data_IF_852908299141
#
_entry.id   IF_852908299141
#
_cell.length_a   1.000
_cell.length_b   1.000
_cell.length_c   1.000
_cell.angle_alpha   90.00
_cell.angle_beta   90.00
_cell.angle_gamma   90.00
#
_symmetry.space_group_name_H-M   'P 1'
#
loop_
_entity.id
_entity.type
_entity.pdbx_description
1 polymer ?
#
# COMPACT_ATOMS: atom_id res chain seq x y z
N UNK A 1 -23.60 15.20 -3.75
CA UNK A 1 -22.91 15.01 -3.00
C UNK A 1 -22.19 13.36 -3.82
N UNK A 2 -23.38 12.53 -4.02
CA UNK A 2 -22.32 11.36 -4.56
C UNK A 2 -22.10 11.79 -6.05
N UNK A 3 -22.98 12.23 -6.84
CA UNK A 3 -23.07 12.45 -8.40
C UNK A 3 -21.38 12.81 -8.48
N UNK A 4 -20.76 13.66 -7.71
CA UNK A 4 -19.63 14.32 -7.93
C UNK A 4 -18.48 13.52 -7.33
N UNK A 5 -18.38 12.52 -6.54
CA UNK A 5 -18.01 11.49 -6.12
C UNK A 5 -17.31 10.44 -7.29
N UNK A 6 -18.88 10.12 -7.76
CA UNK A 6 -18.99 9.16 -8.59
C UNK A 6 -17.97 9.48 -10.02
N UNK A 7 -18.72 11.06 -10.43
CA UNK A 7 -17.92 11.26 -11.70
C UNK A 7 -16.21 11.35 -11.53
N UNK A 8 -15.22 11.98 -10.18
CA UNK A 8 -14.14 11.56 -10.34
C UNK A 8 -13.62 10.25 -10.37
N UNK A 9 -14.43 9.17 -9.50
CA UNK A 9 -13.95 8.22 -9.46
C UNK A 9 -13.77 7.84 -11.20
N UNK A 10 -14.80 7.98 -11.80
CA UNK A 10 -14.98 7.50 -13.32
C UNK A 10 -13.46 8.24 -13.90
N UNK A 11 -13.08 9.36 -13.58
CA UNK A 11 -11.95 10.47 -14.15
C UNK A 11 -11.14 9.65 -13.78
N UNK A 12 -10.50 9.35 -12.22
CA UNK A 12 -9.43 8.99 -11.45
C UNK A 12 -9.24 7.54 -11.94
N UNK A 13 -10.16 6.43 -12.12
CA UNK A 13 -9.58 5.53 -12.16
C UNK A 13 -9.59 5.34 -13.63
N UNK A 14 -10.42 5.85 -14.62
CA UNK A 14 -9.33 5.73 -15.85
C UNK A 14 -8.42 6.38 -16.25
N UNK A 15 -8.22 7.16 -15.52
CA UNK A 15 -6.70 7.79 -15.94
C UNK A 15 -5.32 7.23 -14.95
N UNK A 16 -5.34 6.59 -13.63
CA UNK A 16 -4.30 6.34 -12.54
C UNK A 16 -4.82 4.73 -12.49
N UNK A 17 -5.59 4.38 -12.77
CA UNK A 17 -5.97 2.48 -11.73
C UNK A 17 -5.33 2.15 -13.27
N UNK A 18 -4.49 0.87 -13.32
CA UNK A 18 -4.24 0.03 -14.40
C UNK A 18 -4.35 -1.44 -14.17
N UNK A 19 -4.82 -2.35 -14.96
CA UNK A 19 -4.28 -3.44 -14.77
C UNK A 19 -2.89 -3.77 -15.28
N UNK A 20 -1.98 -5.04 -14.82
CA UNK A 20 -0.95 -4.86 -15.24
C UNK A 20 -1.10 -5.60 -16.17
N UNK A 21 -0.37 -5.30 -17.36
CA UNK A 21 0.51 -6.00 -18.80
C UNK A 21 1.01 -7.43 -18.22
N UNK A 22 1.96 -7.42 -17.53
CA UNK A 22 2.60 -8.52 -16.99
C UNK A 22 1.60 -9.70 -16.54
N UNK A 23 0.81 -9.38 -15.19
CA UNK A 23 -0.05 -10.17 -14.92
C UNK A 23 -1.45 -9.69 -14.62
N UNK A 24 -2.50 -10.57 -15.26
CA UNK A 24 -3.55 -9.78 -15.64
C UNK A 24 -4.80 -10.04 -14.26
N UNK A 25 -4.16 -10.78 -13.43
CA UNK A 25 -4.98 -10.37 -11.61
C UNK A 25 -4.06 -9.17 -10.77
N UNK A 26 -3.32 -8.48 -11.52
CA UNK A 26 -2.56 -7.76 -10.75
C UNK A 26 -3.06 -6.32 -11.30
N UNK A 27 -3.43 -5.00 -10.11
CA UNK A 27 -3.49 -3.53 -10.75
C UNK A 27 -2.76 -2.83 -9.90
N UNK A 28 -2.30 -1.76 -10.55
CA UNK A 28 -1.67 -1.01 -9.54
C UNK A 28 -2.12 0.86 -10.06
N UNK A 29 -1.85 2.00 -9.29
CA UNK A 29 -2.03 2.90 -9.52
C UNK A 29 -1.07 4.06 -9.82
N UNK A 30 -1.05 4.23 -11.39
CA UNK A 30 0.09 4.78 -11.84
C UNK A 30 0.51 6.26 -11.46
N UNK A 31 1.63 6.53 -11.03
CA UNK A 31 1.98 7.61 -10.66
C UNK A 31 3.30 7.98 -11.39
N UNK A 32 3.77 9.52 -11.22
CA UNK A 32 4.98 10.33 -12.05
C UNK A 32 6.23 9.51 -11.86
N UNK A 33 6.88 8.71 -13.15
CA UNK A 33 8.26 8.97 -13.25
C UNK A 33 9.20 10.10 -12.73
N UNK A 34 9.72 9.18 -11.09
CA UNK A 34 10.54 10.46 -10.52
C UNK A 34 12.13 10.61 -10.75
N UNK A 35 12.33 9.03 -11.38
CA UNK A 35 13.82 8.73 -11.68
C UNK A 35 14.77 8.40 -10.35
N UNK A 36 13.96 8.40 -9.41
CA UNK A 36 14.81 7.40 -7.90
C UNK A 36 14.40 6.26 -7.75
N UNK A 37 14.91 5.19 -8.23
CA UNK A 37 15.18 4.14 -8.67
C UNK A 37 16.66 4.04 -7.72
N UNK A 38 16.80 2.77 -7.54
CA UNK A 38 18.51 1.96 -6.58
C UNK A 38 19.09 1.43 -8.30
N UNK A 39 20.26 2.13 -8.12
CA UNK A 39 20.86 1.94 -9.06
C UNK A 39 21.96 0.35 -9.33
N UNK A 40 21.00 -0.49 -8.93
CA UNK A 40 20.79 -2.14 -9.15
C UNK A 40 19.67 -2.17 -10.14
N UNK A 41 18.63 -1.46 -10.04
CA UNK A 41 17.44 -1.73 -11.37
C UNK A 41 17.98 -1.59 -13.10
N UNK A 42 19.91 -1.11 -12.55
CA UNK A 42 19.98 -0.98 -13.99
C UNK A 42 19.58 0.23 -14.95
N UNK A 43 19.09 1.11 -14.19
CA UNK A 43 18.35 2.42 -15.37
C UNK A 43 16.87 1.64 -15.19
N UNK A 44 16.37 1.03 -14.90
CA UNK A 44 14.81 0.81 -14.87
C UNK A 44 14.14 1.90 -13.85
N UNK A 45 13.18 2.80 -14.30
CA UNK A 45 12.54 3.07 -13.75
C UNK A 45 11.36 2.49 -12.98
N UNK A 46 10.72 3.81 -12.24
CA UNK A 46 9.31 3.18 -11.35
C UNK A 46 8.04 3.47 -11.99
N UNK A 47 7.12 3.29 -12.01
CA UNK A 47 5.80 3.41 -12.25
C UNK A 47 4.82 3.74 -11.53
N UNK A 48 4.83 3.47 -10.27
CA UNK A 48 4.00 3.45 -9.36
C UNK A 48 4.48 3.71 -7.97
N UNK A 49 3.99 3.54 -6.65
CA UNK A 49 4.56 4.06 -5.64
C UNK A 49 3.85 2.88 -4.39
N UNK A 50 3.85 2.72 -3.42
CA UNK A 50 2.95 2.14 -2.41
C UNK A 50 2.47 3.00 -1.68
N UNK A 51 2.75 4.38 -1.68
CA UNK A 51 1.45 6.01 -1.33
C UNK A 51 0.38 5.58 -2.59
N UNK A 52 0.96 5.48 -3.50
CA UNK A 52 -0.14 5.85 -4.97
C UNK A 52 -1.17 4.45 -4.61
N UNK A 53 -0.25 3.09 -4.09
CA UNK A 53 -1.07 1.46 -4.07
C UNK A 53 -1.86 1.70 -3.07
N UNK A 54 -1.85 2.55 -1.71
CA UNK A 54 -2.54 2.62 -0.70
C UNK A 54 -3.80 3.23 -0.90
N UNK A 55 -3.41 4.56 -1.13
CA UNK A 55 -4.43 5.29 -2.00
C UNK A 55 -5.54 4.44 -2.84
N UNK A 56 -5.14 3.85 -3.96
CA UNK A 56 -5.74 2.72 -4.49
C UNK A 56 -6.68 2.08 -3.85
N UNK A 57 -5.85 1.57 -2.68
CA UNK A 57 -6.87 0.14 -2.40
C UNK A 57 -7.97 1.05 -1.06
N UNK A 58 -7.64 2.10 -0.41
CA UNK A 58 -8.54 2.96 0.37
C UNK A 58 -10.00 2.71 -0.84
N UNK A 59 -9.39 3.91 -1.89
CA UNK A 59 -10.42 4.22 -2.70
C UNK A 59 -10.94 2.63 -3.42
N UNK A 60 -10.78 2.16 -3.81
CA UNK A 60 -11.60 0.84 -4.54
C UNK A 60 -12.56 0.41 -3.41
N UNK A 61 -11.76 -0.10 -1.91
CA UNK A 61 -12.83 -0.35 -0.70
C UNK A 61 -13.98 0.53 -0.50
N UNK A 62 -13.89 1.55 -0.56
CA UNK A 62 -14.81 2.58 -0.30
C UNK A 62 -16.06 3.16 -1.69
N UNK A 63 -15.58 2.47 -2.33
CA UNK A 63 -16.16 2.27 -3.84
C UNK A 63 -16.52 1.30 -4.48
N UNK A 64 -16.58 0.21 -3.33
CA UNK A 64 -17.03 -0.65 -3.71
C UNK A 64 -16.75 -1.74 -4.88
N UNK A 65 -15.37 -1.74 -5.45
CA UNK A 65 -14.66 -2.20 -6.29
C UNK A 65 -13.65 -3.57 -5.98
N UNK A 66 -14.45 -4.78 -5.47
CA UNK A 66 -13.65 -5.87 -5.32
C UNK A 66 -12.63 -5.94 -6.10
N UNK A 67 -12.93 -6.40 -7.37
CA UNK A 67 -11.92 -6.73 -8.13
C UNK A 67 -10.85 -6.29 -8.60
N UNK A 68 -11.16 -5.01 -8.76
CA UNK A 68 -9.89 -3.86 -8.49
C UNK A 68 -8.86 -3.97 -7.18
N UNK A 69 -9.49 -4.07 -5.96
CA UNK A 69 -8.90 -4.08 -4.55
C UNK A 69 -8.18 -5.36 -5.27
N UNK A 70 -8.51 -6.31 -4.80
CA UNK A 70 -8.28 -8.06 -4.89
C UNK A 70 -6.74 -7.84 -5.83
N UNK A 71 -6.98 -7.20 -7.27
CA UNK A 71 -6.03 -6.85 -8.18
C UNK A 71 -4.88 -5.98 -7.66
N UNK A 72 -4.79 -4.83 -6.51
CA UNK A 72 -3.84 -3.93 -5.92
C UNK A 72 -3.56 -4.83 -4.85
N UNK A 73 -4.15 -5.93 -4.20
CA UNK A 73 -3.69 -6.82 -3.37
C UNK A 73 -3.07 -7.88 -3.69
N UNK A 74 -3.26 -8.26 -4.94
CA UNK A 74 -1.76 -8.84 -5.71
C UNK A 74 -0.57 -8.59 -6.15
N UNK A 75 -0.92 -7.13 -6.63
CA UNK A 75 0.41 -6.54 -6.93
C UNK A 75 1.16 -6.44 -5.43
N UNK A 76 0.57 -5.77 -4.55
CA UNK A 76 1.69 -5.51 -3.21
C UNK A 76 1.89 -6.77 -2.64
N UNK A 77 1.62 -8.17 -2.98
CA UNK A 77 2.23 -9.33 -2.44
C UNK A 77 3.37 -9.90 -3.34
N UNK A 78 2.84 -9.31 -4.46
CA UNK A 78 4.52 -9.27 -5.39
C UNK A 78 5.64 -8.68 -5.26
N UNK A 79 5.29 -7.72 -4.22
CA UNK A 79 5.91 -6.80 -4.46
C UNK A 79 6.50 -6.41 -3.06
N UNK A 80 7.07 -7.57 -2.09
CA UNK A 80 7.54 -7.03 -0.36
C UNK A 80 8.73 -6.19 -0.55
N UNK A 81 8.64 -5.77 0.59
CA UNK A 81 9.93 -4.90 0.89
C UNK A 81 11.23 -5.58 0.87
N UNK A 82 11.92 -5.49 0.75
CA UNK A 82 13.36 -6.37 1.06
C UNK A 82 13.92 -6.39 2.32
N UNK A 83 12.84 -5.30 3.53
CA UNK A 83 13.84 -5.54 4.58
C UNK A 83 12.97 -6.20 4.93
N UNK A 84 11.29 -6.26 5.26
CA UNK A 84 10.10 -6.55 5.91
C UNK A 84 9.45 -7.24 4.34
N UNK A 85 9.03 -8.47 4.20
CA UNK A 85 8.47 -8.78 3.41
C UNK A 85 6.93 -8.97 3.96
N UNK A 86 6.22 -8.61 4.88
CA UNK A 86 4.85 -7.84 4.94
C UNK A 86 4.34 -6.67 4.65
N UNK A 87 5.28 -6.04 4.52
CA UNK A 87 5.43 -4.68 3.84
C UNK A 87 5.98 -4.41 2.50
N UNK A 88 5.66 -3.63 1.71
CA UNK A 88 5.32 -2.87 0.23
C UNK A 88 7.21 -2.57 -0.43
N UNK A 89 7.45 -2.72 -0.86
CA UNK A 89 8.77 -2.01 -1.73
C UNK A 89 7.64 -0.90 -2.62
N UNK A 90 8.48 0.31 -1.67
CA UNK A 90 7.50 1.56 -1.73
C UNK A 90 7.88 1.97 -3.58
N UNK A 91 8.61 1.34 -4.74
CA UNK A 91 8.17 1.48 -5.90
C UNK A 91 7.76 0.23 -6.32
N UNK A 92 7.04 0.18 -7.71
CA UNK A 92 7.16 -0.85 -8.19
C UNK A 92 7.78 -0.54 -9.67
N UNK A 93 8.61 -1.28 -10.31
CA UNK A 93 9.20 -0.74 -11.26
C UNK A 93 8.57 -0.77 -12.92
N UNK A 94 8.89 -0.11 -13.73
CA UNK A 94 7.99 -0.11 -14.70
C UNK A 94 7.94 -1.23 -15.61
N UNK A 95 9.02 -2.03 -15.79
CA UNK A 95 8.60 -3.55 -16.54
C UNK A 95 8.00 -4.55 -15.48
N UNK A 96 7.71 -4.24 -14.04
CA UNK A 96 6.78 -5.01 -13.16
C UNK A 96 7.63 -6.39 -12.93
N UNK A 97 8.86 -6.38 -12.95
CA UNK A 97 10.01 -7.64 -12.50
C UNK A 97 9.93 -7.49 -11.21
N UNK A 98 9.76 -8.55 -10.55
CA UNK A 98 9.24 -8.97 -8.76
C UNK A 98 10.66 -9.00 -8.36
N UNK A 99 11.87 -9.07 -9.33
CA UNK A 99 12.85 -9.15 -8.42
C UNK A 99 13.69 -7.70 -8.02
N UNK A 100 13.12 -6.75 -8.57
CA UNK A 100 13.31 -5.53 -8.77
C UNK A 100 12.58 -4.73 -7.35
N UNK A 101 12.68 -4.99 -6.47
CA UNK A 101 12.60 -4.38 -4.62
C UNK A 101 13.00 -3.71 -4.02
N UNK A 102 12.52 -2.50 -3.21
CA UNK A 102 13.02 -1.66 -2.38
C UNK A 102 12.72 -1.96 -0.79
N UNK A 103 13.08 -0.98 -0.12
CA UNK A 103 12.59 -1.11 1.41
C UNK A 103 11.15 -0.36 0.85
N UNK A 104 10.88 -0.38 2.07
CA UNK A 104 9.50 0.46 2.59
C UNK A 104 9.11 1.90 2.15
N UNK A 105 7.95 1.88 2.46
CA UNK A 105 7.80 3.84 2.94
C UNK A 105 6.47 3.39 3.88
N UNK A 106 6.38 4.07 5.03
CA UNK A 106 5.20 3.61 6.20
C UNK A 106 4.07 4.24 6.02
N UNK A 107 3.83 5.19 5.17
CA UNK A 107 2.30 5.86 4.42
C UNK A 107 1.92 5.03 3.60
N UNK A 108 2.53 4.39 2.75
CA UNK A 108 2.04 3.26 1.53
C UNK A 108 1.42 2.03 2.61
N UNK A 109 2.06 1.66 3.59
CA UNK A 109 1.69 0.31 4.31
C UNK A 109 0.77 0.63 5.50
N UNK A 110 0.87 2.15 6.19
CA UNK A 110 -0.17 2.26 6.51
C UNK A 110 -1.51 2.61 5.48
N UNK A 111 -1.72 2.66 4.77
CA UNK A 111 -3.29 2.86 3.85
C UNK A 111 -3.41 1.49 3.42
N UNK A 112 -2.23 0.49 3.02
CA UNK A 112 -3.37 -0.62 3.18
C UNK A 112 -3.44 -1.81 3.56
N UNK A 113 -2.74 -1.20 5.01
CA UNK A 113 -2.90 -1.96 6.32
C UNK A 113 -4.27 -1.33 7.00
N UNK A 114 -4.99 -0.23 6.41
CA UNK A 114 -5.96 0.47 6.87
C UNK A 114 -7.65 -0.23 5.94
N UNK A 115 -7.01 -0.33 4.31
CA UNK A 115 -7.72 -0.65 3.26
C UNK A 115 -8.30 -1.86 3.45
N UNK A 116 -7.44 -2.81 3.99
CA UNK A 116 -7.22 -4.08 4.25
C UNK A 116 -8.67 -4.28 5.21
N UNK A 117 -8.23 -3.74 6.21
CA UNK A 117 -9.74 -3.51 7.46
C UNK A 117 -11.05 -3.13 7.05
N UNK A 118 -10.82 -1.99 5.61
CA UNK A 118 -12.39 -1.38 4.83
C UNK A 118 -12.58 -3.02 4.18
N UNK A 119 -11.41 -3.46 3.76
CA UNK A 119 -12.23 -4.30 2.82
C UNK A 119 -12.85 -6.02 3.85
N UNK A 120 -12.60 -6.02 4.56
CA UNK A 120 -13.19 -7.04 5.77
C UNK A 120 -14.27 -6.17 6.04
N UNK A 121 -14.59 -5.25 6.36
CA UNK A 121 -15.99 -4.74 7.05
C UNK A 121 -17.05 -4.49 5.72
N UNK A 122 -16.10 -4.62 4.59
CA UNK A 122 -17.13 -4.44 3.35
C UNK A 122 -17.87 -5.91 2.99
N UNK A 123 -16.68 -6.68 2.88
CA UNK A 123 -16.95 -7.63 1.75
C UNK A 123 -16.37 -9.29 3.07
N UNK A 124 -15.92 -9.24 3.76
CA UNK A 124 -15.65 -10.04 4.40
C UNK A 124 -14.57 -11.73 4.14
N UNK A 125 -15.37 -12.49 4.59
CA UNK A 125 -14.68 -13.97 3.92
C UNK A 125 -15.61 -14.28 2.34
N UNK A 126 -15.97 -13.67 2.17
CA UNK A 126 -16.69 -13.75 0.45
C UNK A 126 -15.85 -14.03 -0.47
N UNK A 127 -14.54 -13.43 -0.52
CA UNK A 127 -13.86 -13.41 -1.27
C UNK A 127 -12.78 -14.98 -0.90
N UNK A 128 -11.40 -14.59 -1.99
CA UNK A 128 -10.25 -15.97 -1.75
C UNK A 128 -9.36 -15.30 -0.53
N UNK A 129 -9.48 -13.80 -0.15
CA UNK A 129 -8.42 -13.34 0.66
C UNK A 129 -9.17 -13.38 2.12
N UNK A 130 -8.29 -13.51 2.17
CA UNK A 130 -9.01 -13.26 4.14
C UNK A 130 -8.32 -12.04 4.62
N UNK A 131 -9.32 -10.56 4.23
CA UNK A 131 -8.66 -9.48 4.73
C UNK A 131 -8.41 -9.14 5.94
N UNK A 132 -9.20 -9.57 6.95
CA UNK A 132 -8.56 -9.38 8.13
C UNK A 132 -7.09 -9.67 8.67
N UNK A 133 -7.08 -11.07 8.33
CA UNK A 133 -5.91 -12.20 8.97
C UNK A 133 -4.61 -11.29 8.11
N UNK A 134 -5.13 -10.56 7.11
CA UNK A 134 -3.84 -9.32 6.18
C UNK A 134 -3.40 -8.94 6.64
N UNK A 135 -4.68 -7.66 6.88
CA UNK A 135 -4.82 -6.47 7.74
C UNK A 135 -4.18 -6.82 9.02
N UNK A 136 -4.50 -7.77 9.93
CA UNK A 136 -3.27 -8.32 11.02
C UNK A 136 -2.00 -7.94 11.02
N UNK A 137 -1.31 -8.77 10.12
CA UNK A 137 -0.34 -9.32 9.62
C UNK A 137 0.91 -8.11 8.96
N UNK A 138 0.06 -7.12 8.22
CA UNK A 138 1.09 -5.78 8.14
C UNK A 138 0.62 -5.13 8.94
N UNK A 139 -0.05 -4.82 9.92
CA UNK A 139 -0.48 -3.45 10.79
C UNK A 139 0.60 -4.15 12.15
N UNK A 140 0.96 -5.75 12.45
CA UNK A 140 2.06 -5.93 13.45
C UNK A 140 3.41 -5.84 12.37
N UNK A 141 3.59 -5.51 11.44
CA UNK A 141 4.93 -5.57 10.85
C UNK A 141 5.14 -4.25 10.68
N UNK A 142 3.91 -3.48 10.64
CA UNK A 142 4.30 -1.53 10.70
C UNK A 142 4.57 -1.50 12.49
N UNK A 143 4.12 -2.11 13.21
CA UNK A 143 4.54 -1.96 14.32
C UNK A 143 6.32 -2.26 14.72
N UNK A 144 6.23 -3.47 14.28
CA UNK A 144 7.79 -4.05 14.34
C UNK A 144 8.84 -2.93 13.67
N UNK A 145 8.71 -2.76 12.36
CA UNK A 145 9.67 -2.00 11.83
C UNK A 145 9.06 -0.60 11.32
N UNK A 146 8.60 -0.27 11.63
CA UNK A 146 8.19 1.56 10.82
C UNK A 146 7.59 2.65 12.20
N UNK A 147 7.95 1.36 13.38
CA UNK A 147 7.40 2.65 14.69
C UNK A 147 8.70 2.14 15.35
N UNK A 148 9.14 3.16 15.83
CA UNK A 148 10.39 3.17 16.87
C UNK A 148 9.36 2.70 18.25
N UNK A 149 10.28 2.13 18.86
CA UNK A 149 10.09 1.63 20.38
C UNK A 149 10.38 2.53 21.57
N UNK A 150 11.46 3.32 20.93
CA UNK A 150 12.41 4.83 21.94
C UNK A 150 11.13 5.67 22.05
N UNK A 151 10.28 6.18 20.87
CA UNK A 151 9.64 7.22 21.13
C UNK A 151 8.17 7.23 20.43
N UNK A 152 7.81 5.75 19.94
CA UNK A 152 6.51 5.70 19.71
C UNK A 152 6.18 6.69 18.31
N UNK A 153 7.15 6.81 17.85
CA UNK A 153 6.63 7.93 16.48
C UNK A 153 6.95 7.05 15.42
N UNK A 154 5.87 7.26 14.13
CA UNK A 154 5.98 6.36 12.64
C UNK A 154 7.58 7.12 12.58
N UNK A 155 8.38 6.44 11.61
CA UNK A 155 9.47 6.05 11.32
C UNK A 155 9.30 6.55 9.38
N UNK A 156 10.38 7.10 8.75
CA UNK A 156 10.29 7.13 7.48
C UNK A 156 9.84 5.83 6.31
N UNK A 157 10.35 4.72 7.15
CA UNK A 157 10.10 3.18 5.91
C UNK A 157 10.82 2.13 7.21
N UNK A 158 10.93 0.74 6.44
CA UNK A 158 10.86 0.02 7.40
C UNK A 158 12.87 -0.09 7.33
N UNK A 159 13.55 0.78 6.62
CA UNK A 159 14.98 1.30 6.84
C UNK A 159 15.51 2.33 7.92
N UNK A 160 14.45 3.21 7.74
CA UNK A 160 15.42 3.80 9.13
C UNK A 160 15.38 3.70 10.49
N UNK A 161 16.36 4.01 10.93
CA UNK A 161 16.66 3.80 12.18
C UNK A 161 16.83 4.77 13.34
N UNK A 162 16.64 6.10 12.65
CA UNK A 162 16.46 7.15 13.43
C UNK A 162 15.45 7.38 14.53
N UNK A 163 15.34 7.05 15.96
CA UNK A 163 14.14 7.33 16.63
C UNK A 163 13.55 8.68 16.57
N UNK A 164 14.09 9.93 15.96
CA UNK A 164 13.43 11.27 15.76
C UNK A 164 13.15 11.64 14.26
N UNK A 165 13.55 10.72 13.25
CA UNK A 165 13.25 10.72 11.96
C UNK A 165 11.52 10.61 11.87
N UNK A 166 10.78 11.46 11.29
CA UNK A 166 9.06 10.88 10.96
C UNK A 166 8.65 12.35 10.05
N UNK A 167 7.52 11.88 9.24
CA UNK A 167 6.85 12.29 8.26
C UNK A 167 5.25 12.69 9.03
N UNK A 168 5.94 13.95 9.47
CA UNK A 168 4.00 14.64 9.59
C UNK A 168 2.74 13.83 9.23
N UNK A 169 2.93 13.98 7.80
CA UNK A 169 1.46 13.23 6.80
C UNK A 169 0.96 11.75 7.22
N UNK A 170 2.39 11.31 7.91
CA UNK A 170 2.25 9.56 8.30
C UNK A 170 1.35 9.68 9.62
N UNK A 171 1.17 11.06 9.96
CA UNK A 171 0.97 10.97 11.63
C UNK A 171 -1.21 10.49 11.19
N UNK A 172 -1.51 9.75 10.75
CA UNK A 172 -2.65 9.03 10.61
C UNK A 172 -3.49 8.47 12.00
N UNK A 173 -4.00 9.25 13.35
CA UNK A 173 -4.45 8.69 14.30
C UNK A 173 -5.46 8.25 14.15
N UNK A 174 -6.51 7.72 13.06
CA UNK A 174 -7.40 7.28 13.15
C UNK A 174 -7.09 5.81 12.37
N UNK A 175 -6.03 5.68 11.44
CA UNK A 175 -5.96 4.33 11.30
C UNK A 175 -5.28 3.24 12.40
N UNK A 176 -4.48 4.05 13.22
CA UNK A 176 -3.84 3.46 14.62
C UNK A 176 -5.04 3.32 15.14
N UNK A 177 -6.19 4.06 15.32
CA UNK A 177 -7.28 3.83 16.25
C UNK A 177 -8.22 2.07 15.84
N UNK A 178 -8.08 2.16 14.40
CA UNK A 178 -8.69 0.76 13.69
C UNK A 178 -7.68 -0.07 14.14
N UNK A 179 -6.41 0.12 14.06
CA UNK A 179 -5.22 -1.02 13.55
C UNK A 179 -5.86 -1.60 15.49
N UNK A 180 -5.50 -1.05 16.43
CA UNK A 180 -5.94 -0.89 18.18
C UNK A 180 -6.76 -2.08 18.24
N UNK A 181 -8.19 -1.54 17.45
CA UNK A 181 -9.85 -2.36 17.23
C UNK A 181 -8.82 -3.90 16.81
N UNK A 182 -7.90 -4.12 15.80
CA UNK A 182 -8.19 -4.90 15.05
C UNK A 182 -7.51 -5.96 15.87
N UNK A 183 -5.72 -5.33 16.83
CA UNK A 183 -5.31 -6.60 17.26
C UNK A 183 -4.97 -6.57 18.52
N UNK A 184 -5.46 -5.41 18.72
CA UNK A 184 -6.06 -5.34 20.82
C UNK A 184 -4.53 -4.54 21.46
#
# INVERSE_FOLDING_TARGET
MEAHVQQYWDYWSGKYLKQSTVETTWYYVLGESNGDTPSSWGGTDAKATSEGHGYGMIITALMDKQTEFDGLYNMYKAFPSTINKNLMSWIIPENEDTNLRSDSASDGDIDIAYALLLADAKWGLTGTINYKGEAVRIINSIMESEISHTTWRVLLGDWDSDDYSTRPSDWIPDHFRAFKEATG
#
